data_IF_872731429604
#
_entry.id   IF_872731429604
#
_cell.length_a   1.000
_cell.length_b   1.000
_cell.length_c   1.000
_cell.angle_alpha   90.00
_cell.angle_beta   90.00
_cell.angle_gamma   90.00
#
_symmetry.space_group_name_H-M   'P 1'
#
loop_
_entity.id
_entity.type
_entity.pdbx_description
1 polymer ?
#
# COMPACT_ATOMS: atom_id res chain seq x y z
N UNK A 1 3.25 -9.40 20.73
CA UNK A 1 2.62 -8.42 20.29
C UNK A 1 2.12 -8.31 19.06
N UNK A 2 0.73 -8.25 18.63
CA UNK A 2 0.27 -8.29 17.28
C UNK A 2 -0.16 -7.31 17.34
N UNK A 3 0.86 -6.56 15.86
CA UNK A 3 0.83 -5.18 14.98
C UNK A 3 0.06 -5.31 14.16
N UNK A 4 -0.42 -4.22 13.32
CA UNK A 4 -1.06 -4.97 12.01
C UNK A 4 -0.72 -3.05 11.53
N UNK A 5 0.14 -3.39 10.01
CA UNK A 5 0.31 -2.21 9.32
C UNK A 5 -0.28 -1.60 8.24
N UNK A 6 -1.02 -0.83 8.03
CA UNK A 6 -1.36 -0.48 6.67
C UNK A 6 -0.78 -0.22 5.83
N UNK A 7 -0.91 -0.87 4.68
CA UNK A 7 0.19 -0.14 3.40
C UNK A 7 -0.52 -0.21 2.24
N UNK A 8 0.14 0.83 1.08
CA UNK A 8 -0.82 1.40 -0.21
C UNK A 8 0.01 0.94 -0.76
N UNK A 9 -0.01 0.56 -2.26
CA UNK A 9 0.17 0.73 -3.59
C UNK A 9 0.30 1.95 -3.89
N UNK A 10 1.14 3.45 -4.24
CA UNK A 10 1.40 4.50 -4.86
C UNK A 10 1.74 4.18 -6.42
N UNK A 11 1.70 5.18 -7.49
CA UNK A 11 2.43 5.49 -8.11
C UNK A 11 3.36 6.44 -7.66
N UNK A 12 4.75 6.19 -8.48
CA UNK A 12 5.94 6.81 -7.79
C UNK A 12 6.15 7.67 -7.52
N UNK A 13 6.30 8.42 -6.44
CA UNK A 13 6.47 10.29 -5.63
C UNK A 13 7.53 10.02 -6.39
N UNK A 14 8.97 9.81 -6.99
CA UNK A 14 9.89 10.29 -7.69
C UNK A 14 10.09 9.79 -9.10
N UNK A 15 8.79 9.72 -9.56
CA UNK A 15 8.84 9.54 -11.15
C UNK A 15 9.39 10.43 -11.93
N UNK A 16 9.31 11.00 -12.89
CA UNK A 16 9.82 11.92 -13.60
C UNK A 16 8.79 12.83 -13.94
N UNK A 17 8.29 14.34 -13.58
CA UNK A 17 7.21 14.91 -13.77
C UNK A 17 6.82 14.68 -14.99
N UNK A 18 7.46 14.97 -15.64
CA UNK A 18 6.69 14.76 -17.15
C UNK A 18 6.31 13.63 -17.74
N UNK A 19 6.35 12.62 -16.94
CA UNK A 19 5.60 11.28 -17.27
C UNK A 19 4.45 10.97 -17.23
N UNK A 20 3.72 12.05 -16.07
CA UNK A 20 2.52 12.38 -15.46
C UNK A 20 1.58 12.97 -16.48
N UNK A 21 0.64 12.45 -16.77
CA UNK A 21 -0.60 12.78 -17.66
C UNK A 21 -2.06 12.65 -17.28
N UNK A 22 -2.67 13.62 -17.53
CA UNK A 22 -4.09 13.72 -16.77
C UNK A 22 -4.92 13.37 -18.07
N UNK A 23 -5.80 12.36 -17.66
CA UNK A 23 -6.87 11.93 -18.89
C UNK A 23 -8.51 13.42 -18.13
N UNK A 24 -8.27 14.34 -19.63
CA UNK A 24 -8.84 15.79 -19.16
C UNK A 24 -10.54 14.94 -19.70
N UNK A 25 -10.79 13.99 -20.15
CA UNK A 25 -11.78 13.38 -19.96
C UNK A 25 -12.73 12.73 -18.93
N UNK A 26 -11.57 11.86 -17.99
CA UNK A 26 -12.07 11.33 -17.07
C UNK A 26 -11.82 12.27 -16.24
N UNK A 27 -10.93 13.02 -15.95
CA UNK A 27 -9.83 14.06 -14.91
C UNK A 27 -9.63 12.74 -14.07
N UNK A 28 -9.01 12.20 -14.34
CA UNK A 28 -7.91 11.37 -13.79
C UNK A 28 -6.25 11.25 -14.09
N UNK A 29 -5.11 11.31 -13.40
CA UNK A 29 -4.02 10.94 -13.37
C UNK A 29 -4.06 9.13 -14.01
N UNK A 30 -3.17 9.54 -15.09
CA UNK A 30 -3.28 8.34 -15.88
C UNK A 30 -1.73 7.79 -15.34
N UNK A 31 -1.72 6.38 -14.99
CA UNK A 31 -0.46 6.16 -14.59
C UNK A 31 0.94 6.19 -15.85
N UNK A 32 2.36 6.65 -15.35
CA UNK A 32 2.89 6.92 -16.45
C UNK A 32 3.43 5.28 -16.71
N UNK A 33 3.89 5.33 -18.72
CA UNK A 33 4.35 4.47 -19.27
C UNK A 33 6.11 3.58 -18.67
N UNK A 34 6.24 3.24 -18.75
CA UNK A 34 7.30 2.44 -18.03
C UNK A 34 7.68 2.55 -16.63
N UNK A 35 6.92 3.27 -15.49
CA UNK A 35 7.05 3.56 -14.16
C UNK A 35 6.13 2.32 -13.36
N UNK A 36 7.02 1.94 -13.08
CA UNK A 36 6.49 0.89 -11.80
C UNK A 36 5.96 1.35 -10.49
N UNK A 37 4.42 0.85 -10.21
CA UNK A 37 4.43 1.39 -8.96
C UNK A 37 5.03 0.61 -7.61
N UNK A 38 5.43 1.66 -6.49
CA UNK A 38 5.96 1.40 -5.39
C UNK A 38 5.06 1.28 -3.99
N UNK A 39 5.45 0.53 -3.26
CA UNK A 39 4.60 0.83 -1.66
C UNK A 39 4.97 2.53 -1.22
N UNK A 40 3.91 2.80 -0.67
CA UNK A 40 3.84 4.11 -0.35
C UNK A 40 4.85 4.17 0.67
N UNK A 41 6.00 5.51 0.77
CA UNK A 41 7.36 6.06 0.99
C UNK A 41 7.12 5.95 3.04
N UNK A 42 5.62 6.24 3.34
CA UNK A 42 5.05 6.13 4.42
C UNK A 42 4.97 4.97 5.22
N UNK A 43 4.30 4.00 4.43
CA UNK A 43 3.68 2.62 4.56
C UNK A 43 5.16 2.10 5.37
N UNK A 44 6.31 2.42 4.35
CA UNK A 44 7.88 1.26 4.26
C UNK A 44 8.43 1.99 5.96
N UNK A 45 8.35 3.25 6.41
CA UNK A 45 8.28 3.67 7.89
C UNK A 45 7.83 3.24 9.07
N UNK A 46 5.90 3.09 8.61
CA UNK A 46 5.44 1.96 9.38
C UNK A 46 5.99 0.81 9.58
N UNK A 47 6.36 -0.48 8.42
CA UNK A 47 6.53 -1.34 8.66
C UNK A 47 8.16 -1.51 9.56
N UNK A 48 8.73 -0.76 9.09
CA UNK A 48 10.25 -0.52 10.09
C UNK A 48 10.19 -0.27 11.17
N UNK A 49 9.20 0.30 11.54
CA UNK A 49 8.89 0.65 13.07
C UNK A 49 7.92 -0.06 13.76
N UNK A 50 7.12 -0.93 13.07
CA UNK A 50 6.58 -2.28 13.82
C UNK A 50 7.95 -3.53 14.24
N UNK A 51 8.57 -3.47 12.77
CA UNK A 51 10.01 -4.30 12.98
C UNK A 51 10.96 -4.45 13.95
N UNK A 52 11.08 -2.86 14.34
CA UNK A 52 11.71 -2.57 15.32
C UNK A 52 11.33 -2.79 16.90
N UNK A 53 9.94 -3.05 16.89
CA UNK A 53 9.46 -2.85 18.03
C UNK A 53 8.97 -4.80 18.12
N UNK A 54 9.13 -5.47 17.19
CA UNK A 54 8.93 -6.67 16.96
C UNK A 54 10.72 -7.61 17.36
N UNK A 55 11.25 -7.13 16.89
CA UNK A 55 12.92 -7.27 17.07
C UNK A 55 12.93 -6.56 19.14
N UNK A 56 12.71 -5.77 19.58
CA UNK A 56 13.11 -5.65 20.80
C UNK A 56 12.60 -6.64 21.52
N UNK A 57 10.64 -6.61 21.16
CA UNK A 57 9.83 -7.26 22.45
C UNK A 57 9.05 -8.61 21.82
N UNK A 58 9.52 -8.87 20.76
CA UNK A 58 9.27 -10.44 20.03
C UNK A 58 7.34 -9.70 19.61
N UNK A 59 6.93 -10.51 18.58
CA UNK A 59 5.75 -10.26 17.98
C UNK A 59 5.57 -10.72 16.74
N UNK A 60 4.28 -10.17 16.26
CA UNK A 60 3.65 -10.39 14.73
C UNK A 60 3.89 -9.58 14.46
N UNK A 61 3.49 -8.74 13.20
CA UNK A 61 3.31 -7.82 12.18
C UNK A 61 2.98 -8.37 10.81
N UNK A 62 1.81 -7.85 10.70
CA UNK A 62 0.68 -8.35 9.98
C UNK A 62 0.31 -6.96 8.87
N UNK A 63 1.25 -6.85 7.33
CA UNK A 63 1.35 -5.87 6.76
C UNK A 63 -0.45 -6.50 6.06
N UNK A 64 -1.31 -5.19 6.12
CA UNK A 64 -2.83 -4.76 5.41
C UNK A 64 -2.80 -3.92 4.60
N UNK A 65 -3.04 -4.21 2.88
CA UNK A 65 -3.30 -3.53 2.20
C UNK A 65 -4.77 -3.81 1.24
N UNK A 66 -5.16 -2.60 0.88
CA UNK A 66 -6.70 -2.49 0.61
C UNK A 66 -6.77 -1.87 -1.22
N UNK A 67 -7.02 -2.92 -1.88
CA UNK A 67 -7.78 -1.80 -3.47
C UNK A 67 -7.78 -3.01 -4.04
N UNK A 68 -7.99 -2.54 -6.00
CA UNK A 68 -8.06 -3.21 -6.62
C UNK A 68 -6.63 -3.22 -7.62
N UNK A 69 -6.70 -4.34 -8.48
CA UNK A 69 -5.17 -4.64 -9.37
C UNK A 69 -3.95 -4.77 -8.87
N UNK A 70 -3.76 -5.21 -7.22
CA UNK A 70 -2.16 -4.81 -6.20
C UNK A 70 -1.38 -5.77 -7.54
N UNK A 71 -0.21 -4.55 -7.86
CA UNK A 71 1.04 -5.75 -8.38
C UNK A 71 1.53 -6.88 -7.32
N UNK A 72 1.51 -8.21 -7.52
CA UNK A 72 1.87 -8.87 -6.30
C UNK A 72 3.53 -8.53 -5.76
N UNK A 73 3.91 -8.40 -6.91
CA UNK A 73 5.40 -8.13 -6.88
C UNK A 73 5.83 -6.48 -6.04
N UNK A 74 4.55 -5.60 -6.01
CA UNK A 74 4.99 -4.31 -5.74
C UNK A 74 4.56 -4.70 -3.96
N UNK A 75 3.50 -5.37 -3.79
CA UNK A 75 2.38 -5.43 -2.30
C UNK A 75 3.39 -6.47 -1.55
N UNK A 76 4.46 -7.32 -1.91
CA UNK A 76 5.21 -8.49 -1.11
C UNK A 76 6.30 -7.93 -0.82
N UNK A 77 6.37 -6.30 -0.95
CA UNK A 77 7.68 -5.47 -0.21
C UNK A 77 7.81 -5.81 1.26
N UNK A 78 6.70 -5.29 2.18
CA UNK A 78 7.04 -6.09 3.83
C UNK A 78 7.57 -7.28 3.98
N UNK A 79 6.85 -8.24 3.24
CA UNK A 79 7.44 -9.60 3.59
C UNK A 79 8.86 -9.67 3.55
N UNK A 80 9.41 -9.16 2.42
CA UNK A 80 10.86 -9.14 2.08
C UNK A 80 11.30 -8.53 2.90
N UNK A 81 10.22 -6.81 4.00
CA UNK A 81 11.35 -6.59 4.97
C UNK A 81 11.67 -7.08 5.85
N UNK A 82 10.88 -8.21 6.50
CA UNK A 82 10.64 -8.92 7.28
C UNK A 82 9.12 -8.97 7.97
N UNK A 83 7.87 -8.86 7.81
CA UNK A 83 6.61 -9.09 8.19
C UNK A 83 6.11 -10.27 7.89
N UNK A 84 5.27 -10.69 8.79
CA UNK A 84 5.09 -12.25 8.96
C UNK A 84 4.23 -12.55 8.24
N UNK A 85 3.07 -11.68 7.78
CA UNK A 85 1.78 -11.93 7.35
C UNK A 85 1.76 -10.71 6.14
N UNK A 86 1.00 -10.78 5.04
CA UNK A 86 0.21 -10.07 4.20
C UNK A 86 -0.99 -10.16 3.79
N UNK A 87 -1.92 -9.17 4.14
CA UNK A 87 -3.25 -9.79 3.86
C UNK A 87 -3.97 -8.73 2.24
N UNK A 88 -4.14 -8.85 1.37
CA UNK A 88 -4.78 -8.21 0.50
C UNK A 88 -6.45 -8.32 0.41
N UNK A 89 -7.11 -7.09 0.70
CA UNK A 89 -8.03 -6.52 0.59
C UNK A 89 -8.63 -6.35 -0.45
N UNK A 90 -8.69 -6.99 -1.48
CA UNK A 90 -8.76 -6.88 -3.13
C UNK A 90 -10.54 -7.20 -3.66
N UNK A 91 -10.95 -6.47 -4.00
CA UNK A 91 -12.56 -6.06 -4.51
C UNK A 91 -13.04 -5.27 -5.18
N UNK A 92 -13.55 -5.40 -6.32
CA UNK A 92 -14.21 -4.25 -7.38
C UNK A 92 -14.96 -3.14 -6.42
N UNK A 93 -15.48 -3.61 -5.41
CA UNK A 93 -16.31 -2.97 -4.18
C UNK A 93 -15.54 -1.33 -3.76
N UNK A 94 -14.39 -1.41 -3.66
CA UNK A 94 -13.16 -0.98 -3.33
C UNK A 94 -13.27 0.40 -4.34
N UNK A 95 -13.14 0.43 -5.40
CA UNK A 95 -12.90 1.17 -6.09
C UNK A 95 -13.48 2.62 -6.18
N UNK A 96 -12.61 3.79 -6.20
CA UNK A 96 -13.14 5.01 -5.97
C UNK A 96 -14.17 5.58 -4.56
N UNK A 97 -12.78 5.00 -3.73
CA UNK A 97 -13.80 4.94 -2.43
C UNK A 97 -13.10 6.29 -1.65
N UNK A 98 -13.12 7.12 -0.59
CA UNK A 98 -12.66 7.90 -0.18
C UNK A 98 -11.68 7.63 0.70
N UNK A 99 -11.17 8.44 1.63
CA UNK A 99 -10.67 8.44 3.21
C UNK A 99 -11.45 7.54 4.10
N UNK A 100 -12.94 8.05 3.83
CA UNK A 100 -13.84 7.42 4.73
C UNK A 100 -14.34 5.83 4.96
N UNK A 101 -14.52 5.42 3.66
CA UNK A 101 -15.03 3.84 2.84
C UNK A 101 -13.40 3.32 3.30
N UNK A 102 -12.61 3.92 2.59
CA UNK A 102 -11.39 2.78 3.18
C UNK A 102 -10.53 2.70 4.45
N UNK A 103 -11.05 3.91 5.48
CA UNK A 103 -10.88 3.69 6.91
C UNK A 103 -11.83 2.43 7.45
N UNK A 104 -13.21 2.53 6.83
CA UNK A 104 -13.93 1.70 7.25
C UNK A 104 -14.24 0.34 6.88
N UNK A 105 -13.38 -0.16 5.69
CA UNK A 105 -13.06 -1.08 5.45
C UNK A 105 -12.33 -1.78 5.80
N UNK A 106 -11.03 -0.99 5.92
CA UNK A 106 -9.62 -1.51 6.89
C UNK A 106 -9.90 -1.94 8.49
N UNK A 107 -11.27 -1.34 8.98
CA UNK A 107 -11.73 -1.05 10.34
C UNK A 107 -12.22 -2.46 10.72
N UNK A 108 -13.22 -3.05 9.72
CA UNK A 108 -14.08 -4.31 9.66
C UNK A 108 -13.19 -5.52 9.32
N UNK A 109 -12.07 -5.30 8.61
CA UNK A 109 -11.07 -6.37 8.51
C UNK A 109 -10.30 -7.04 9.11
#
# INVERSE_FOLDING_TARGET
MNMIVCIKQVIDPEAPPASFKIDTAGNKVMPPQGVSPVIDPYAEYGVEAALKIKDAQGGKVTAVSLGTNQLRDIVKKPLAMGADELILLEDEAFDGGDSWSTAYALAMA
#
